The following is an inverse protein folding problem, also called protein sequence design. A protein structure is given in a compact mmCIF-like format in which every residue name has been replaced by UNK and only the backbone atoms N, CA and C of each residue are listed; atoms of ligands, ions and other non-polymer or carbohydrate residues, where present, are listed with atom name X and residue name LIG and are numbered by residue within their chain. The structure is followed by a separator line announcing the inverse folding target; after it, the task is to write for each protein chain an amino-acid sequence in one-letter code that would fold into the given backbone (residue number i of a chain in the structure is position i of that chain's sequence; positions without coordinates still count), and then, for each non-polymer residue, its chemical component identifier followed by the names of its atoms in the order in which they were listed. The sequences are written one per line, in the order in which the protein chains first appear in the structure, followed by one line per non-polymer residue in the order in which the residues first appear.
data_IF_486385329306
#
_entry.id   IF_486385329306
#
_cell.length_a   1.000
_cell.length_b   1.000
_cell.length_c   1.000
_cell.angle_alpha   90.00
_cell.angle_beta   90.00
_cell.angle_gamma   90.00
#
_symmetry.space_group_name_H-M   'P 1'
#
loop_
_entity.id
_entity.type
_entity.pdbx_description
1 polymer ?
#
# COMPACT_ATOMS: atom_id res chain seq x y z
N UNK A 1 9.31 -2.74 11.04
CA UNK A 1 9.56 -1.43 10.77
C UNK A 1 9.39 -1.77 9.10
N UNK A 2 9.39 -0.91 8.15
CA UNK A 2 9.22 -1.67 6.85
C UNK A 2 9.79 -1.03 6.27
N UNK A 3 10.67 -1.14 5.52
CA UNK A 3 11.92 -0.57 4.28
C UNK A 3 11.65 -0.78 3.15
N UNK A 4 11.69 0.86 2.93
CA UNK A 4 11.14 1.60 1.22
C UNK A 4 12.70 2.07 0.95
N UNK A 5 12.83 1.61 -0.59
CA UNK A 5 13.74 1.94 -1.55
C UNK A 5 13.09 3.01 -2.35
N UNK A 6 13.81 4.11 -2.41
CA UNK A 6 13.52 5.89 -2.62
C UNK A 6 14.66 5.79 -3.68
N UNK A 7 14.12 5.46 -4.97
CA UNK A 7 14.95 6.43 -6.50
C UNK A 7 14.61 7.54 -6.84
N UNK A 8 15.49 8.54 -6.74
CA UNK A 8 14.97 10.19 -7.32
C UNK A 8 16.50 11.00 -7.55
N UNK A 9 16.34 11.10 -8.65
CA UNK A 9 17.58 11.68 -9.04
C UNK A 9 17.93 13.46 -8.04
N UNK A 10 16.83 14.03 -8.09
CA UNK A 10 16.90 15.38 -7.47
C UNK A 10 16.95 15.40 -6.23
N UNK A 11 18.05 15.69 -5.65
CA UNK A 11 18.62 15.15 -4.72
C UNK A 11 17.41 15.95 -3.09
N UNK A 12 16.87 17.26 -3.73
CA UNK A 12 16.28 17.77 -3.14
C UNK A 12 14.94 17.16 -2.94
N UNK A 13 14.35 16.40 -3.61
CA UNK A 13 12.37 15.39 -3.55
C UNK A 13 13.12 14.19 -2.52
N UNK A 14 14.05 13.64 -2.68
CA UNK A 14 14.67 12.53 -2.46
C UNK A 14 14.90 12.60 -0.81
N UNK A 15 15.48 14.01 -0.34
CA UNK A 15 15.76 14.47 0.79
C UNK A 15 14.80 14.69 1.92
N UNK A 16 13.27 15.14 0.67
CA UNK A 16 12.04 14.92 1.23
C UNK A 16 11.44 14.32 1.69
N UNK A 17 11.34 12.95 0.29
CA UNK A 17 10.79 12.15 0.63
C UNK A 17 11.24 11.05 1.72
N UNK A 18 12.67 11.05 1.90
CA UNK A 18 13.75 10.35 2.97
C UNK A 18 12.87 10.39 4.43
N UNK A 19 12.82 12.09 4.91
CA UNK A 19 12.94 13.14 5.73
C UNK A 19 10.42 12.46 6.21
N UNK A 20 10.33 12.64 5.64
CA UNK A 20 8.97 12.68 5.25
C UNK A 20 7.84 11.09 5.99
N UNK A 21 8.89 10.13 5.25
CA UNK A 21 8.62 8.75 5.13
C UNK A 21 9.54 8.22 6.63
N UNK A 22 10.74 8.70 7.03
CA UNK A 22 11.30 8.04 8.27
C UNK A 22 10.64 8.63 9.54
N UNK A 23 10.00 10.17 9.57
CA UNK A 23 8.74 10.36 10.67
C UNK A 23 7.63 9.75 10.80
N UNK A 24 7.34 8.99 9.54
CA UNK A 24 6.06 8.02 9.54
C UNK A 24 6.16 6.62 10.11
N UNK A 25 7.87 6.17 10.56
CA UNK A 25 8.47 5.33 11.14
C UNK A 25 8.65 4.32 9.69
N UNK A 26 8.96 4.23 8.63
CA UNK A 26 9.29 3.99 7.60
C UNK A 26 11.21 3.91 7.71
N UNK A 27 11.79 2.64 7.66
CA UNK A 27 13.25 3.24 7.10
C UNK A 27 13.09 2.83 5.34
N UNK A 28 14.14 4.10 4.91
CA UNK A 28 14.42 4.29 3.61
C UNK A 28 15.90 4.74 3.37
N UNK A 29 16.00 3.81 2.48
CA UNK A 29 17.34 3.86 1.26
C UNK A 29 17.06 4.83 0.16
N UNK A 30 18.20 5.77 0.07
CA UNK A 30 17.69 6.26 -1.47
C UNK A 30 18.89 6.24 -2.40
N UNK A 31 18.67 6.07 -3.54
CA UNK A 31 18.88 6.22 -4.56
C UNK A 31 19.33 7.16 -6.02
N UNK A 32 19.74 7.76 -6.13
CA UNK A 32 20.17 8.85 -7.14
C UNK A 32 20.09 8.52 -8.50
N UNK A 33 20.13 7.41 -9.06
CA UNK A 33 20.23 6.70 -10.41
C UNK A 33 19.29 5.44 -10.68
N UNK A 34 18.87 5.10 -11.39
CA UNK A 34 17.96 3.87 -11.69
C UNK A 34 19.19 2.54 -11.98
N UNK A 35 20.26 2.90 -12.30
CA UNK A 35 21.01 1.59 -12.28
C UNK A 35 21.79 1.46 -10.91
N UNK A 36 21.99 2.37 -9.62
CA UNK A 36 22.02 2.31 -8.65
C UNK A 36 21.05 1.67 -8.00
N UNK A 37 19.95 1.97 -7.79
CA UNK A 37 18.79 1.94 -7.19
C UNK A 37 18.72 0.18 -7.68
N UNK A 38 18.91 -0.33 -8.84
CA UNK A 38 18.34 -1.87 -8.88
C UNK A 38 19.89 -3.15 -8.43
N UNK A 39 20.98 -2.22 -8.33
CA UNK A 39 21.96 -2.52 -7.22
C UNK A 39 21.96 -2.62 -5.68
N UNK A 40 21.02 -1.57 -5.45
CA UNK A 40 20.41 -1.31 -4.24
C UNK A 40 19.27 -2.44 -4.10
N UNK A 41 18.31 -2.80 -4.44
CA UNK A 41 17.33 -3.74 -4.48
C UNK A 41 17.72 -4.67 -4.66
N UNK A 42 19.02 -5.20 -5.62
CA UNK A 42 19.45 -6.73 -5.42
C UNK A 42 20.77 -7.30 -3.98
N UNK A 43 20.58 -6.09 -3.11
CA UNK A 43 21.36 -6.22 -2.51
C UNK A 43 21.27 -6.26 -1.25
N UNK A 44 19.67 -5.68 -1.18
CA UNK A 44 18.89 -5.48 -0.05
C UNK A 44 17.39 -6.17 -0.05
N UNK A 45 16.60 -6.10 1.15
CA UNK A 45 15.55 -6.45 1.24
C UNK A 45 14.55 -5.60 1.26
N UNK A 46 13.66 -4.92 0.85
CA UNK A 46 12.49 -4.06 0.83
C UNK A 46 11.31 -4.47 0.98
N UNK A 47 10.16 -3.46 1.43
CA UNK A 47 9.05 -3.66 1.35
C UNK A 47 8.00 -3.02 0.34
N UNK A 48 8.90 -1.88 -0.47
CA UNK A 48 8.01 -1.03 -0.86
C UNK A 48 9.43 -0.54 -1.72
N UNK A 49 9.18 -0.18 -3.05
CA UNK A 49 9.73 0.67 -4.50
C UNK A 49 9.25 1.73 -4.53
N UNK A 50 9.69 3.53 -4.06
CA UNK A 50 8.82 4.53 -4.70
C UNK A 50 10.37 4.96 -6.05
N UNK A 51 9.44 4.90 -6.91
CA UNK A 51 10.72 5.18 -8.07
C UNK A 51 10.40 6.78 -8.85
N UNK A 52 11.15 7.48 -9.25
CA UNK A 52 10.93 8.56 -10.37
C UNK A 52 10.88 7.50 -11.67
N UNK A 53 10.55 8.07 -12.82
CA UNK A 53 10.19 7.77 -14.43
C UNK A 53 11.21 8.05 -14.92
N UNK A 54 11.53 9.64 -14.66
CA UNK A 54 12.90 9.93 -15.50
C UNK A 54 13.77 10.23 -14.75
N UNK A 55 15.05 8.76 -14.59
CA UNK A 55 16.04 8.19 -14.21
C UNK A 55 17.14 8.72 -14.94
N UNK A 56 18.36 9.12 -14.66
CA UNK A 56 19.53 9.15 -15.34
C UNK A 56 20.17 7.40 -15.40
N UNK A 57 20.75 6.91 -16.59
CA UNK A 57 21.25 5.91 -16.33
C UNK A 57 20.46 4.59 -16.80
N UNK A 58 19.63 4.51 -16.27
CA UNK A 58 17.90 3.43 -16.45
C UNK A 58 17.05 3.97 -16.16
N UNK A 59 15.93 3.98 -16.86
CA UNK A 59 14.76 5.25 -16.73
C UNK A 59 13.62 4.22 -15.69
N UNK A 60 13.11 4.26 -15.31
CA UNK A 60 11.71 4.08 -13.97
C UNK A 60 11.09 2.94 -15.04
N UNK A 61 10.78 2.67 -16.23
CA UNK A 61 10.03 1.60 -16.48
C UNK A 61 11.01 0.68 -16.31
N UNK A 62 12.22 0.62 -17.26
CA UNK A 62 13.44 -0.42 -17.34
C UNK A 62 13.39 -0.93 -16.19
N UNK A 63 13.67 -0.17 -15.59
CA UNK A 63 13.82 -0.32 -13.77
C UNK A 63 12.73 -1.13 -13.21
N UNK A 64 12.00 -0.86 -13.33
CA UNK A 64 10.47 -1.17 -12.71
C UNK A 64 10.40 -2.72 -13.33
N UNK A 65 10.61 -3.07 -14.43
CA UNK A 65 10.24 -4.72 -15.31
C UNK A 65 11.76 -5.12 -14.69
N UNK A 66 12.99 -4.92 -14.78
CA UNK A 66 14.02 -5.40 -14.11
C UNK A 66 13.49 -5.87 -12.31
N UNK A 67 13.47 -5.10 -11.64
CA UNK A 67 12.36 -5.02 -9.90
C UNK A 67 11.38 -6.14 -10.46
N UNK A 68 10.43 -6.24 -10.96
CA UNK A 68 9.45 -7.16 -10.88
C UNK A 68 9.53 -8.59 -11.47
N UNK A 69 10.99 -8.73 -12.72
CA UNK A 69 11.39 -9.74 -12.64
C UNK A 69 12.13 -10.46 -11.48
N UNK A 70 12.72 -9.58 -10.36
CA UNK A 70 13.55 -10.48 -9.41
C UNK A 70 12.84 -10.54 -8.39
N UNK A 71 11.68 -9.76 -8.26
CA UNK A 71 10.62 -10.01 -7.01
C UNK A 71 8.76 -9.51 -7.41
N UNK A 72 8.20 -10.71 -8.41
CA UNK A 72 7.14 -10.31 -8.70
C UNK A 72 6.14 -9.79 -8.04
N UNK A 73 6.09 -9.66 -6.41
CA UNK A 73 5.11 -9.27 -5.23
C UNK A 73 5.65 -8.35 -4.57
N UNK A 74 6.99 -7.55 -5.02
CA UNK A 74 7.23 -6.16 -4.27
C UNK A 74 6.28 -4.88 -4.88
N UNK A 75 5.76 -4.20 -3.86
CA UNK A 75 4.74 -2.93 -4.79
C UNK A 75 6.17 -2.26 -4.95
N UNK A 76 5.48 -1.16 -6.46
CA UNK A 76 5.74 -0.13 -6.50
C UNK A 76 5.35 0.97 -7.43
N UNK A 77 5.35 2.37 -6.43
CA UNK A 77 4.84 3.75 -6.31
C UNK A 77 6.09 4.16 -7.74
N UNK A 78 5.56 4.56 -9.04
CA UNK A 78 5.63 5.86 -9.74
C UNK A 78 5.75 6.85 -9.28
N UNK A 79 6.43 7.85 -9.07
CA UNK A 79 6.35 9.59 -9.04
C UNK A 79 6.55 9.72 -10.42
N UNK A 80 5.79 10.50 -11.23
CA UNK A 80 6.45 10.99 -12.33
C UNK A 80 5.78 12.56 -12.61
N UNK A 81 6.46 13.47 -12.99
CA UNK A 81 6.35 14.61 -13.84
C UNK A 81 4.99 14.52 -14.95
N UNK A 82 5.33 13.71 -15.31
CA UNK A 82 4.59 12.89 -16.85
C UNK A 82 2.88 13.11 -16.19
N UNK A 83 2.45 13.71 -16.99
CA UNK A 83 0.51 13.69 -16.39
C UNK A 83 0.04 13.72 -18.01
N UNK A 84 0.27 12.62 -18.81
CA UNK A 84 -0.14 12.27 -19.53
C UNK A 84 -0.73 10.76 -19.61
N UNK A 85 -2.33 10.81 -20.42
CA UNK A 85 -2.55 9.10 -20.06
C UNK A 85 -1.93 7.90 -20.88
N UNK A 86 -0.87 8.31 -21.24
CA UNK A 86 -0.32 7.52 -22.11
C UNK A 86 0.84 7.51 -21.76
N UNK A 87 1.61 8.10 -21.07
CA UNK A 87 2.63 7.52 -19.33
C UNK A 87 1.75 6.66 -18.74
N UNK A 88 0.79 7.16 -18.13
CA UNK A 88 -0.18 6.07 -17.01
C UNK A 88 0.23 4.58 -17.75
N UNK A 89 -0.16 4.73 -19.05
CA UNK A 89 -0.81 3.05 -19.91
C UNK A 89 0.99 2.02 -20.35
N UNK A 90 1.96 2.94 -20.49
CA UNK A 90 3.35 2.99 -20.75
C UNK A 90 3.64 1.70 -19.41
N UNK A 91 3.11 2.57 -18.23
CA UNK A 91 3.99 2.34 -16.58
C UNK A 91 3.02 1.04 -16.28
N UNK A 92 1.99 1.28 -16.57
CA UNK A 92 1.28 -0.44 -15.72
C UNK A 92 1.43 -1.03 -17.00
N UNK A 93 2.26 -1.44 -17.81
CA UNK A 93 2.32 -2.36 -18.83
C UNK A 93 4.25 -2.81 -18.07
N UNK A 94 4.71 -1.82 -17.68
CA UNK A 94 6.19 -1.91 -17.11
C UNK A 94 5.94 -2.91 -15.76
N UNK A 95 4.69 -3.17 -14.96
CA UNK A 95 4.23 -3.44 -14.17
C UNK A 95 4.46 -3.02 -12.53
N UNK A 96 3.91 -1.63 -12.75
CA UNK A 96 3.82 -0.45 -11.43
C UNK A 96 2.62 -0.93 -11.00
N UNK A 97 2.43 -0.61 -9.63
CA UNK A 97 1.14 -1.08 -8.66
C UNK A 97 0.48 0.10 -8.56
N UNK A 98 0.75 1.76 -8.83
CA UNK A 98 0.04 2.55 -8.52
C UNK A 98 1.39 3.64 -9.31
N UNK A 99 0.67 4.95 -9.32
CA UNK A 99 0.90 6.17 -10.35
C UNK A 99 0.79 7.54 -9.35
N UNK A 100 1.68 8.30 -9.29
CA UNK A 100 1.40 9.46 -8.60
C UNK A 100 2.37 10.69 -8.81
N UNK A 101 1.27 11.92 -9.52
CA UNK A 101 2.18 12.95 -10.35
C UNK A 101 2.62 13.95 -9.68
N UNK A 102 3.93 14.19 -9.48
CA UNK A 102 4.48 15.63 -9.67
C UNK A 102 3.95 17.06 -10.11
N UNK A 103 3.35 17.83 -8.53
CA UNK A 103 3.72 18.00 -7.98
C UNK A 103 2.62 17.28 -6.53
N UNK A 104 2.71 16.60 -5.86
CA UNK A 104 1.92 15.50 -4.64
C UNK A 104 1.53 15.75 -3.15
N UNK A 105 0.79 15.31 -2.64
CA UNK A 105 0.80 15.53 -1.51
C UNK A 105 1.02 14.95 -0.88
N UNK A 106 1.74 14.98 0.71
CA UNK A 106 1.91 13.75 1.33
C UNK A 106 1.47 12.96 2.36
N UNK A 107 0.04 13.58 2.25
CA UNK A 107 -1.13 12.70 3.36
C UNK A 107 -1.55 12.21 1.92
N UNK A 108 -1.76 11.72 0.56
CA UNK A 108 -2.36 10.96 -0.35
C UNK A 108 -1.17 10.20 -0.42
N UNK A 109 0.53 10.45 -0.60
CA UNK A 109 1.48 9.69 -0.88
C UNK A 109 1.63 8.33 0.38
N UNK A 110 1.49 8.88 1.75
CA UNK A 110 1.05 7.82 2.67
C UNK A 110 -0.13 6.63 2.58
N UNK A 111 -1.33 7.70 2.40
CA UNK A 111 -2.34 7.14 1.43
C UNK A 111 -2.00 5.75 1.32
N UNK A 112 -1.60 5.89 -0.17
CA UNK A 112 -0.70 4.63 -1.21
C UNK A 112 -0.31 4.13 -1.15
N UNK A 113 0.99 4.22 0.48
CA UNK A 113 1.71 3.85 0.55
C UNK A 113 0.92 2.60 1.48
N UNK A 114 0.48 2.72 2.33
CA UNK A 114 -0.51 2.26 3.11
C UNK A 114 -1.14 0.99 2.52
N UNK A 115 -1.64 1.04 1.86
CA UNK A 115 -2.58 0.42 0.80
C UNK A 115 -1.68 -0.47 -0.65
N UNK A 116 -0.83 -0.08 -0.65
CA UNK A 116 0.77 -1.10 -1.44
C UNK A 116 0.92 -1.90 -0.37
N UNK A 117 1.34 -1.82 0.59
CA UNK A 117 2.05 -2.44 1.83
C UNK A 117 0.91 -3.14 2.72
N UNK A 118 -0.24 -2.73 2.46
CA UNK A 118 -1.06 -3.98 2.78
C UNK A 118 -1.62 -5.10 1.83
N UNK A 119 -1.38 -4.70 0.81
CA UNK A 119 -1.61 -5.56 -0.51
C UNK A 119 -0.56 -6.53 -0.39
N UNK A 120 0.90 -5.89 0.01
CA UNK A 120 2.03 -7.49 0.26
C UNK A 120 1.71 -8.72 1.33
N UNK A 121 0.96 -7.62 2.42
CA UNK A 121 0.73 -8.50 3.64
C UNK A 121 -0.37 -9.99 3.33
N UNK A 122 -1.30 -9.27 2.12
CA UNK A 122 -2.33 -10.18 2.01
C UNK A 122 -1.73 -11.51 0.37
N UNK A 123 -0.45 -10.64 -0.02
CA UNK A 123 0.39 -11.65 -0.88
C UNK A 123 0.92 -12.68 0.16
N UNK A 124 1.59 -12.34 1.14
CA UNK A 124 2.64 -13.05 1.72
C UNK A 124 1.82 -14.22 2.92
N UNK A 125 0.40 -13.69 2.70
CA UNK A 125 0.30 -14.92 4.23
C UNK A 125 -1.46 -14.75 3.33
N UNK A 126 -1.89 -16.06 3.33
CA UNK A 126 -3.48 -16.16 3.43
C UNK A 126 -4.05 -15.51 4.09
N UNK A 127 -4.00 -14.16 4.43
CA UNK A 127 -5.01 -13.39 4.90
C UNK A 127 -6.14 -13.57 4.44
N UNK A 128 -7.14 -14.07 4.95
CA UNK A 128 -8.70 -14.30 4.30
C UNK A 128 -9.25 -12.93 4.06
N UNK A 129 -8.87 -12.71 2.78
CA UNK A 129 -10.11 -11.61 2.26
C UNK A 129 -10.78 -11.46 2.33
N UNK A 130 -11.37 -12.45 3.49
CA UNK A 130 -12.87 -13.06 4.04
C UNK A 130 -12.97 -13.87 4.73
N UNK A 131 -12.97 -12.69 6.04
CA UNK A 131 -13.64 -13.53 7.38
C UNK A 131 -14.74 -14.35 7.77
N UNK A 132 -14.54 -15.48 7.65
CA UNK A 132 -15.55 -16.46 7.95
C UNK A 132 -15.69 -16.64 9.60
N UNK A 133 -17.25 -16.66 10.07
CA UNK A 133 -17.78 -17.15 10.97
C UNK A 133 -18.85 -17.99 11.11
N UNK A 134 -18.64 -18.68 11.39
CA UNK A 134 -19.71 -20.39 11.24
C UNK A 134 -20.80 -20.01 9.78
N UNK A 135 -21.90 -19.59 9.44
CA UNK A 135 -22.14 -19.13 8.24
C UNK A 135 -22.09 -18.21 7.70
N UNK A 136 -21.44 -17.03 8.20
CA UNK A 136 -21.19 -15.69 7.97
C UNK A 136 -19.94 -15.71 6.97
N UNK A 137 -19.86 -14.85 5.43
CA UNK A 137 -18.68 -14.77 5.13
C UNK A 137 -18.50 -13.31 4.51
N UNK A 138 -17.70 -12.73 4.77
CA UNK A 138 -17.36 -11.05 4.87
C UNK A 138 -16.45 -11.23 3.88
N UNK A 139 -16.30 -10.34 2.72
CA UNK A 139 -15.14 -10.09 1.95
C UNK A 139 -14.84 -8.54 2.61
N UNK A 140 -13.67 -8.17 2.58
CA UNK A 140 -12.76 -7.36 3.33
C UNK A 140 -12.20 -6.04 2.26
N UNK A 141 -12.63 -6.70 0.80
CA UNK A 141 -11.88 -6.06 -0.16
C UNK A 141 -12.90 -5.27 -0.85
N UNK A 142 -14.00 -6.12 -1.56
CA UNK A 142 -15.44 -5.41 -1.99
C UNK A 142 -16.60 -4.39 -0.41
N UNK A 143 -16.18 -5.29 0.31
CA UNK A 143 -16.95 -4.92 1.55
C UNK A 143 -18.41 -5.68 1.52
N UNK A 144 -18.39 -6.62 0.63
CA UNK A 144 -19.81 -8.00 0.64
C UNK A 144 -19.90 -8.36 2.05
N UNK A 145 -20.91 -8.80 2.24
CA UNK A 145 -21.25 -9.71 3.47
C UNK A 145 -22.34 -10.87 2.49
N UNK A 146 -22.46 -12.27 3.12
CA UNK A 146 -23.21 -13.35 3.09
C UNK A 146 -23.47 -14.09 3.69
N UNK A 147 -24.17 -14.73 4.02
CA UNK A 147 -25.11 -15.42 5.14
C UNK A 147 -25.62 -16.81 4.99
N UNK A 148 -25.00 -17.82 4.97
CA UNK A 148 -25.06 -19.44 4.09
C UNK A 148 -25.49 -19.33 2.49
N UNK A 149 -24.41 -18.10 2.74
CA UNK A 149 -24.16 -17.89 0.47
C UNK A 149 -25.16 -16.86 0.12
N UNK A 150 -26.10 -16.54 0.85
CA UNK A 150 -27.02 -15.65 0.58
C UNK A 150 -26.31 -13.71 0.72
N UNK A 151 -26.40 -12.66 -0.36
CA UNK A 151 -26.20 -11.69 -0.13
C UNK A 151 -26.44 -11.21 1.14
N UNK A 152 -26.21 -10.29 2.05
CA UNK A 152 -26.43 -9.35 3.03
C UNK A 152 -26.00 -8.03 2.99
N UNK A 153 -27.58 -7.23 2.56
CA UNK A 153 -27.20 -5.37 2.40
C UNK A 153 -26.98 -4.91 4.09
N UNK A 154 -25.80 -4.29 4.66
CA UNK A 154 -25.64 -3.95 5.62
C UNK A 154 -24.76 -2.12 5.40
N UNK A 155 -25.56 -1.35 6.49
CA UNK A 155 -25.13 0.19 6.40
C UNK A 155 -23.52 -0.24 6.71
N UNK A 156 -22.65 1.02 6.01
CA UNK A 156 -21.35 1.51 6.45
C UNK A 156 -21.31 0.96 8.54
N UNK A 157 -22.19 1.17 8.97
CA UNK A 157 -21.32 1.10 10.29
C UNK A 157 -21.79 -0.31 10.81
N UNK A 158 -23.16 -0.92 10.57
CA UNK A 158 -23.24 -2.31 10.75
C UNK A 158 -22.30 -3.44 9.78
N UNK A 159 -21.68 -2.60 8.67
CA UNK A 159 -20.09 -3.44 8.49
C UNK A 159 -19.59 -3.70 9.27
N UNK A 160 -18.63 -1.95 9.35
CA UNK A 160 -17.74 -2.03 10.42
C UNK A 160 -17.85 -3.01 12.12
N UNK A 161 -19.12 -3.04 12.45
CA UNK A 161 -19.67 -3.39 13.84
C UNK A 161 -19.34 -5.18 13.48
N UNK A 162 -19.78 -5.67 11.88
CA UNK A 162 -19.91 -7.28 12.20
C UNK A 162 -18.25 -7.02 11.96
N UNK A 163 -17.49 -6.59 11.09
CA UNK A 163 -15.98 -7.14 11.09
C UNK A 163 -15.51 -6.65 12.19
N UNK A 164 -15.79 -6.02 13.31
CA UNK A 164 -15.12 -5.93 14.24
C UNK A 164 -15.43 -6.50 15.72
N UNK A 165 -16.67 -7.25 15.50
CA UNK A 165 -17.44 -8.69 16.42
C UNK A 165 -16.53 -9.84 15.96
N UNK A 166 -16.45 -10.00 14.48
CA UNK A 166 -15.72 -11.19 14.20
C UNK A 166 -14.33 -11.44 14.28
N UNK A 167 -13.28 -10.32 14.25
CA UNK A 167 -12.24 -9.92 14.51
C UNK A 167 -11.71 -10.60 16.15
N UNK A 168 -13.03 -10.27 16.85
CA UNK A 168 -12.58 -10.46 18.53
C UNK A 168 -13.84 -11.50 19.00
N UNK A 169 -14.39 -12.52 17.93
CA UNK A 169 -15.18 -13.65 18.42
C UNK A 169 -14.11 -14.53 19.69
N UNK A 170 -15.00 -14.74 20.45
CA UNK A 170 -15.28 -15.30 21.86
C UNK A 170 -14.73 -14.79 22.58
N UNK A 171 -14.46 -13.57 22.43
CA UNK A 171 -13.59 -12.14 23.50
C UNK A 171 -14.68 -11.52 24.08
N UNK A 172 -14.55 -10.74 25.30
CA UNK A 172 -15.79 -9.80 25.87
C UNK A 172 -15.34 -8.79 25.57
N UNK A 173 -16.05 -8.20 24.60
CA UNK A 173 -15.87 -6.48 24.53
C UNK A 173 -16.55 -5.48 25.09
N UNK A 174 -16.33 -4.43 25.75
CA UNK A 174 -16.69 -3.38 26.28
C UNK A 174 -17.57 -2.73 25.58
N UNK A 175 -19.08 -1.92 25.81
CA UNK A 175 -19.32 -0.97 24.91
C UNK A 175 -18.51 0.35 24.50
N UNK A 176 -17.80 0.50 25.83
CA UNK A 176 -16.67 1.65 25.17
C UNK A 176 -16.09 1.12 24.35
N UNK A 177 -15.60 -0.28 24.33
CA UNK A 177 -14.46 -0.43 22.74
C UNK A 177 -15.25 -0.46 21.28
N UNK A 178 -16.42 -0.52 21.56
CA UNK A 178 -17.52 -0.97 20.10
C UNK A 178 -17.68 0.27 19.93
N UNK A 179 -17.95 1.35 20.71
CA UNK A 179 -18.52 3.17 20.57
C UNK A 179 -16.81 3.49 19.92
N UNK A 180 -16.01 3.59 20.46
CA UNK A 180 -14.32 4.36 19.72
C UNK A 180 -14.16 3.26 18.70
N UNK A 181 -14.35 2.16 18.79
CA UNK A 181 -13.48 1.42 17.46
C UNK A 181 -14.83 1.64 16.28
N UNK A 182 -15.55 1.35 16.49
CA UNK A 182 -16.89 1.36 15.16
C UNK A 182 -17.70 2.93 15.16
N UNK A 183 -17.91 3.87 16.10
CA UNK A 183 -18.74 5.32 15.82
C UNK A 183 -17.62 5.92 15.86
N UNK A 184 -16.39 5.60 16.90
CA UNK A 184 -15.61 6.89 16.45
C UNK A 184 -15.42 7.84 17.86
N UNK A 185 -16.80 7.86 18.41
CA UNK A 185 -16.78 8.56 20.04
C UNK A 185 -16.40 8.27 21.01
N UNK A 186 -15.80 9.07 21.27
CA UNK A 186 -14.96 9.36 22.79
C UNK A 186 -16.28 9.42 23.77
N UNK A 187 -16.20 8.63 24.67
CA UNK A 187 -17.20 8.93 25.89
C UNK A 187 -16.31 9.70 27.04
N UNK A 188 -16.42 11.16 27.21
CA UNK A 188 -15.69 11.65 28.56
C UNK A 188 -16.69 10.56 29.50
#
# INVERSE_FOLDING_TARGET
MYSILIIEDEQRVADLLRVGLEENGYNCLVAYDGAMGLRMFRANTFDLVISDIVLPKMDGFELCKEIRAANPAIPILMLTALGSTDDKLDGFDAGADDYMVKPFDFRELYARIRVLLKRKLAVVTDVEEELNYADLSVNLLDKSVKRAGRDIKLSPKEYNLLVYMIENAEKVVSRMDIADKVWNTHFD
#
